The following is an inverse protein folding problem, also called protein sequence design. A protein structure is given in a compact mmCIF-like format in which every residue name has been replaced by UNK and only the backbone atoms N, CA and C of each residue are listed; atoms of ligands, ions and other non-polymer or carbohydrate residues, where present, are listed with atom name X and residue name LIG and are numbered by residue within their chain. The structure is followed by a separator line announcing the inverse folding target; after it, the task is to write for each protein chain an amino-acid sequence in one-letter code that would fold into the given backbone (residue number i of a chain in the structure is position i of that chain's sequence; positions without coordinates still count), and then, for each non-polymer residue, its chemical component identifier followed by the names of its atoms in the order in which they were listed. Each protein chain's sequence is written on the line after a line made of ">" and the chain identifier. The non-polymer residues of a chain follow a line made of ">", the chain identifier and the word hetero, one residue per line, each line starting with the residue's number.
data_IF_819252655523
#
_entry.id   IF_819252655523
#
_cell.length_a   1.000
_cell.length_b   1.000
_cell.length_c   1.000
_cell.angle_alpha   90.00
_cell.angle_beta   90.00
_cell.angle_gamma   90.00
#
_symmetry.space_group_name_H-M   'P 1'
#
loop_
_entity.id
_entity.type
_entity.pdbx_description
1 polymer ?
#
# COMPACT_ATOMS: atom_id res chain seq x y z
N UNK A 1 -22.96 16.63 1.57
CA UNK A 1 -23.18 15.73 0.22
C UNK A 1 -22.05 15.28 0.50
N UNK A 2 -22.90 13.46 0.53
CA UNK A 2 -21.52 12.20 0.77
C UNK A 2 -21.60 11.68 -0.81
N UNK A 3 -20.47 11.83 -1.18
CA UNK A 3 -20.02 11.14 -2.52
C UNK A 3 -20.13 9.66 -2.49
N UNK A 4 -20.70 8.95 -3.41
CA UNK A 4 -20.75 7.43 -2.97
C UNK A 4 -20.54 6.36 -3.84
N UNK A 5 -19.81 7.13 -5.00
CA UNK A 5 -19.05 6.35 -6.37
C UNK A 5 -17.94 7.12 -6.47
N UNK A 6 -16.71 6.46 -6.97
CA UNK A 6 -15.16 7.07 -7.23
C UNK A 6 -15.72 7.67 -8.49
N UNK A 7 -15.04 9.17 -8.66
CA UNK A 7 -15.15 10.06 -10.09
C UNK A 7 -14.65 11.17 -9.68
N UNK A 8 -14.43 12.20 -10.61
CA UNK A 8 -14.73 13.08 -10.76
C UNK A 8 -16.16 14.18 -10.53
N UNK A 9 -16.76 14.63 -9.66
CA UNK A 9 -17.80 15.38 -9.80
C UNK A 9 -17.42 16.89 -10.13
N UNK A 10 -18.72 17.87 -10.17
CA UNK A 10 -18.23 19.07 -10.55
C UNK A 10 -19.68 19.65 -9.52
N UNK A 11 -19.13 20.22 -8.38
CA UNK A 11 -19.79 21.16 -7.94
C UNK A 11 -20.11 22.39 -8.60
N UNK A 12 -21.29 22.72 -8.82
CA UNK A 12 -21.42 24.01 -9.74
C UNK A 12 -22.42 25.34 -8.46
N UNK A 13 -21.89 25.95 -8.61
CA UNK A 13 -22.62 27.28 -8.81
C UNK A 13 -23.08 28.24 -9.14
N UNK A 14 -24.42 29.13 -9.32
CA UNK A 14 -24.65 29.82 -10.35
C UNK A 14 -25.44 30.48 -9.71
N UNK A 15 -24.63 32.08 -10.08
CA UNK A 15 -25.41 33.40 -9.82
C UNK A 15 -26.81 33.86 -10.40
N UNK A 16 -27.48 34.53 -10.19
CA UNK A 16 -28.98 34.49 -11.33
C UNK A 16 -28.99 36.09 -10.71
N UNK A 17 -28.65 37.35 -11.04
CA UNK A 17 -28.86 38.53 -11.02
C UNK A 17 -30.55 38.90 -11.06
N UNK A 18 -30.96 40.21 -10.69
CA UNK A 18 -32.64 40.49 -10.93
C UNK A 18 -32.92 41.18 -12.31
N UNK A 19 -32.18 40.65 -13.34
CA UNK A 19 -32.30 41.16 -14.73
C UNK A 19 -32.14 39.50 -14.95
N UNK A 20 -32.10 38.14 -14.29
CA UNK A 20 -32.22 36.51 -15.38
C UNK A 20 -30.81 36.67 -15.29
N UNK A 21 -29.77 37.36 -15.66
CA UNK A 21 -28.48 37.10 -15.95
C UNK A 21 -28.39 35.92 -15.16
N UNK A 22 -27.51 35.19 -15.27
CA UNK A 22 -26.27 33.69 -14.69
C UNK A 22 -25.19 33.89 -14.82
N UNK A 23 -24.11 33.69 -14.05
CA UNK A 23 -22.79 33.12 -13.89
C UNK A 23 -22.91 32.26 -13.04
N UNK A 24 -22.40 31.22 -13.51
CA UNK A 24 -21.73 29.63 -13.04
C UNK A 24 -20.27 29.47 -12.74
N UNK A 25 -19.98 29.41 -11.79
CA UNK A 25 -18.45 28.64 -11.28
C UNK A 25 -18.83 27.38 -11.18
N UNK A 26 -17.82 26.79 -11.78
CA UNK A 26 -17.64 24.84 -11.23
C UNK A 26 -16.12 24.96 -10.60
N UNK A 27 -16.16 23.95 -9.63
CA UNK A 27 -15.34 23.39 -8.76
C UNK A 27 -14.96 21.45 -9.15
N UNK A 28 -13.87 21.52 -9.65
CA UNK A 28 -13.60 19.95 -9.40
C UNK A 28 -13.98 19.16 -8.24
N UNK A 29 -14.70 18.20 -8.11
CA UNK A 29 -14.01 17.23 -6.39
C UNK A 29 -13.63 15.92 -7.28
N UNK A 30 -12.33 15.62 -6.76
CA UNK A 30 -11.65 14.45 -7.25
C UNK A 30 -11.79 13.58 -5.63
N UNK A 31 -13.07 12.42 -5.93
CA UNK A 31 -13.13 11.49 -4.77
C UNK A 31 -12.33 10.16 -5.77
N UNK A 32 -10.87 10.23 -5.08
CA UNK A 32 -10.42 8.79 -5.23
C UNK A 32 -10.44 7.75 -4.48
N UNK A 33 -10.52 6.53 -4.69
CA UNK A 33 -10.37 5.35 -3.96
C UNK A 33 -9.46 5.39 -2.88
N UNK A 34 -9.94 4.48 -1.70
CA UNK A 34 -9.14 3.98 -0.60
C UNK A 34 -7.39 4.39 -0.86
N UNK A 35 -6.63 5.14 -0.12
CA UNK A 35 -5.33 5.57 -0.64
C UNK A 35 -4.35 3.70 -1.12
N UNK A 36 -3.42 3.76 -1.74
CA UNK A 36 -2.92 2.68 -2.18
C UNK A 36 -1.89 3.13 -0.36
N UNK A 37 -2.14 2.11 0.19
CA UNK A 37 -0.99 2.05 1.43
C UNK A 37 -0.50 0.32 1.81
N UNK A 38 0.86 0.47 1.44
CA UNK A 38 1.44 -0.73 2.08
C UNK A 38 1.36 -1.18 3.59
N UNK A 39 1.17 -2.45 3.62
CA UNK A 39 1.62 -2.85 5.39
C UNK A 39 1.43 -4.49 5.30
N UNK A 40 2.35 -5.25 6.07
CA UNK A 40 2.75 -6.42 6.64
C UNK A 40 2.43 -6.80 7.73
N UNK A 41 2.69 -7.80 8.17
CA UNK A 41 2.71 -8.88 9.51
C UNK A 41 3.92 -9.87 9.04
N UNK A 42 5.15 -10.49 9.81
CA UNK A 42 5.61 -11.28 9.55
C UNK A 42 5.43 -12.46 10.85
N UNK A 43 5.13 -13.49 10.75
CA UNK A 43 5.29 -14.59 11.93
C UNK A 43 6.56 -15.72 11.45
N UNK A 44 7.29 -16.52 12.42
CA UNK A 44 7.30 -15.72 13.71
C UNK A 44 8.01 -14.42 13.63
N UNK A 45 7.97 -13.15 14.62
CA UNK A 45 8.78 -11.94 13.99
C UNK A 45 10.27 -11.95 14.38
N UNK A 46 10.72 -13.14 15.13
CA UNK A 46 12.42 -13.69 16.04
C UNK A 46 12.48 -15.03 16.02
N UNK A 47 13.76 -15.59 15.77
CA UNK A 47 13.72 -17.01 15.86
C UNK A 47 15.43 -17.24 15.26
N UNK A 48 15.81 -18.64 16.04
CA UNK A 48 16.88 -18.89 15.80
C UNK A 48 17.31 -19.30 14.11
N UNK A 49 17.76 -19.08 13.53
CA UNK A 49 18.42 -19.83 12.13
C UNK A 49 18.52 -21.46 12.16
N UNK A 50 17.80 -21.80 10.89
CA UNK A 50 17.20 -21.63 10.13
C UNK A 50 15.54 -21.22 10.43
N UNK A 51 15.26 -20.16 10.14
CA UNK A 51 14.00 -19.28 10.29
C UNK A 51 13.17 -19.38 9.26
N UNK A 52 11.90 -19.97 9.08
CA UNK A 52 11.07 -19.81 8.19
C UNK A 52 9.96 -18.83 8.72
N UNK A 53 9.71 -18.22 7.90
CA UNK A 53 8.67 -16.80 8.46
C UNK A 53 7.42 -16.66 7.11
N UNK A 54 6.40 -16.41 7.33
CA UNK A 54 5.11 -16.35 6.81
C UNK A 54 5.19 -14.28 6.94
N UNK A 55 4.92 -13.93 5.65
CA UNK A 55 5.05 -12.75 5.44
C UNK A 55 3.06 -12.26 4.90
N UNK A 56 2.28 -11.50 5.45
CA UNK A 56 1.02 -11.52 5.56
C UNK A 56 0.66 -10.11 5.00
N UNK A 57 0.57 -9.63 3.80
CA UNK A 57 0.27 -7.85 3.61
C UNK A 57 -1.35 -7.43 3.94
N UNK A 58 -2.36 -8.43 4.73
CA UNK A 58 -3.79 -8.35 4.77
C UNK A 58 -3.72 -6.82 5.38
N UNK A 59 -2.93 -5.85 6.02
CA UNK A 59 -2.86 -5.14 6.55
C UNK A 59 -3.09 -3.78 5.66
N UNK A 60 -2.29 -4.14 3.92
CA UNK A 60 -2.61 -3.11 3.13
C UNK A 60 -3.97 -2.73 2.43
N UNK A 61 -4.01 -1.23 2.07
CA UNK A 61 -5.28 -0.70 1.88
C UNK A 61 -4.75 0.14 0.10
N UNK A 62 -6.17 0.21 -0.58
CA UNK A 62 -6.61 0.45 -1.64
C UNK A 62 -6.35 -0.75 -2.60
N UNK A 63 -6.20 -0.42 -3.87
CA UNK A 63 -6.80 -1.19 -5.06
C UNK A 63 -5.00 -1.66 -5.30
N UNK A 64 -4.67 -2.95 -4.84
CA UNK A 64 -3.23 -3.31 -4.98
C UNK A 64 -3.39 -4.35 -6.23
N UNK A 65 -2.56 -4.07 -7.34
CA UNK A 65 -2.81 -5.23 -8.42
C UNK A 65 -0.99 -5.87 -8.23
N UNK A 66 0.12 -5.35 -7.87
CA UNK A 66 1.08 -5.82 -7.99
C UNK A 66 1.80 -6.25 -6.50
N UNK A 67 2.31 -7.03 -5.88
CA UNK A 67 3.34 -6.90 -4.67
C UNK A 67 4.31 -7.32 -5.35
N UNK A 68 5.45 -6.60 -4.54
CA UNK A 68 7.02 -6.73 -4.80
C UNK A 68 7.51 -7.14 -3.47
N UNK A 69 8.55 -8.00 -2.58
CA UNK A 69 9.25 -8.34 -1.74
C UNK A 69 10.65 -7.94 -1.78
N UNK A 70 11.23 -7.74 -1.31
CA UNK A 70 12.52 -8.00 -0.62
C UNK A 70 12.78 -8.24 0.36
N UNK A 71 13.59 -9.56 0.84
CA UNK A 71 13.85 -10.08 2.30
C UNK A 71 15.04 -8.99 2.71
N UNK A 72 16.04 -8.37 2.49
CA UNK A 72 17.38 -8.29 2.27
C UNK A 72 18.73 -8.86 2.19
N UNK A 73 18.36 -10.07 2.00
CA UNK A 73 19.61 -11.48 1.66
C UNK A 73 19.59 -11.67 0.55
N UNK A 74 19.33 -11.26 -0.66
CA UNK A 74 19.31 -10.83 -2.00
C UNK A 74 18.14 -11.62 -2.25
N UNK A 75 17.12 -12.56 -1.89
CA UNK A 75 16.13 -13.09 -2.19
C UNK A 75 15.02 -12.09 -2.53
N UNK A 76 14.09 -11.87 -3.43
CA UNK A 76 13.11 -11.27 -4.08
C UNK A 76 11.62 -12.57 -4.44
N UNK A 77 10.68 -11.74 -4.20
CA UNK A 77 9.14 -12.31 -5.04
C UNK A 77 7.99 -11.35 -5.25
N UNK A 78 7.44 -12.07 -6.07
CA UNK A 78 6.28 -11.14 -6.26
C UNK A 78 4.95 -11.86 -5.74
N UNK A 79 5.01 -12.84 -5.12
CA UNK A 79 4.08 -13.94 -4.58
C UNK A 79 3.88 -12.88 -3.62
N UNK A 80 1.95 -12.83 -3.61
CA UNK A 80 1.31 -11.57 -2.64
C UNK A 80 1.66 -12.01 -0.88
N UNK A 81 1.13 -13.39 -1.02
CA UNK A 81 1.64 -14.31 0.80
C UNK A 81 2.87 -15.51 1.00
N UNK A 82 4.49 -14.52 0.62
CA UNK A 82 5.13 -15.48 0.61
C UNK A 82 5.92 -16.37 1.75
N UNK A 83 6.23 -17.03 1.90
CA UNK A 83 7.09 -17.71 2.86
C UNK A 83 8.40 -17.50 2.92
N UNK A 84 9.11 -17.20 3.50
CA UNK A 84 10.88 -17.45 3.13
C UNK A 84 11.66 -17.98 4.26
N UNK A 85 12.82 -18.40 4.24
CA UNK A 85 13.37 -18.85 5.29
C UNK A 85 14.98 -18.47 5.25
N UNK A 86 15.03 -17.35 6.38
CA UNK A 86 16.20 -16.67 6.65
C UNK A 86 17.62 -18.08 7.37
N UNK A 87 18.36 -18.38 6.50
CA UNK A 87 19.45 -19.54 6.70
C UNK A 87 20.69 -18.99 7.97
N UNK A 88 20.79 -17.79 7.75
CA UNK A 88 21.89 -16.87 8.58
C UNK A 88 21.73 -16.37 9.83
N UNK A 89 22.21 -16.22 10.86
CA UNK A 89 21.86 -14.95 11.58
C UNK A 89 22.19 -13.55 10.91
N UNK A 90 21.19 -12.57 11.34
CA UNK A 90 21.50 -11.27 11.34
C UNK A 90 20.16 -10.28 11.17
N UNK A 91 20.39 -9.29 11.08
CA UNK A 91 19.40 -8.52 10.48
C UNK A 91 18.65 -7.77 9.94
N UNK A 92 17.63 -8.18 9.09
CA UNK A 92 17.12 -8.47 7.40
C UNK A 92 16.28 -7.04 7.84
N UNK A 93 16.00 -6.42 6.87
CA UNK A 93 15.52 -5.35 6.25
C UNK A 93 14.56 -5.80 5.59
N UNK A 94 13.34 -5.95 5.68
CA UNK A 94 12.11 -6.66 4.88
C UNK A 94 11.54 -5.23 4.09
N UNK A 95 11.33 -5.58 2.75
CA UNK A 95 10.15 -4.26 2.14
C UNK A 95 9.70 -4.97 1.30
N UNK A 96 7.64 -4.31 1.58
CA UNK A 96 6.98 -4.57 0.80
C UNK A 96 6.65 -3.41 0.02
N UNK A 97 6.82 -3.56 -1.62
CA UNK A 97 6.23 -2.21 -2.60
C UNK A 97 5.01 -3.19 -3.29
N UNK A 98 4.16 -2.65 -3.30
CA UNK A 98 2.59 -2.52 -3.69
C UNK A 98 2.61 -1.45 -5.09
N UNK A 99 1.95 -1.97 -6.22
CA UNK A 99 1.35 -1.10 -6.74
C UNK A 99 -0.28 -1.10 -7.47
N UNK A 100 -0.58 0.04 -7.63
CA UNK A 100 -2.26 -0.15 -8.23
C UNK A 100 -1.78 -0.32 -9.95
N UNK A 101 -3.24 -0.31 -10.37
CA UNK A 101 -3.33 -0.68 -11.98
C UNK A 101 -2.41 0.72 -12.89
N UNK A 102 -2.34 2.04 -12.64
CA UNK A 102 -2.01 2.92 -12.79
C UNK A 102 -0.64 3.43 -12.57
N UNK A 103 0.03 2.27 -11.93
CA UNK A 103 1.49 2.13 -11.17
C UNK A 103 1.43 3.37 -10.01
N UNK A 104 0.90 3.73 -9.36
CA UNK A 104 1.05 3.97 -8.17
C UNK A 104 1.33 3.23 -6.92
N UNK A 105 2.43 4.00 -6.57
CA UNK A 105 2.99 2.37 -5.71
C UNK A 105 3.04 3.18 -4.16
N UNK A 106 3.09 2.23 -3.05
CA UNK A 106 3.33 2.63 -1.75
C UNK A 106 4.37 1.50 -1.32
N UNK A 107 5.27 1.40 -0.46
CA UNK A 107 6.37 0.67 0.41
C UNK A 107 6.28 0.68 2.04
N UNK A 108 5.95 -0.38 2.66
CA UNK A 108 6.56 -0.71 3.77
C UNK A 108 7.82 -1.55 4.53
N UNK A 109 8.44 -0.86 4.97
CA UNK A 109 9.90 -2.02 5.33
C UNK A 109 9.62 -2.41 7.16
N UNK A 110 10.26 -3.39 7.21
CA UNK A 110 10.19 -4.29 8.68
C UNK A 110 11.60 -4.60 8.89
N UNK A 111 12.30 -4.84 10.11
CA UNK A 111 13.69 -5.01 10.22
C UNK A 111 12.98 -6.52 11.12
N UNK A 112 13.82 -7.91 10.71
CA UNK A 112 13.66 -9.29 11.08
C UNK A 112 14.85 -9.55 11.59
N UNK A 113 15.03 -9.86 13.19
CA UNK A 113 16.35 -10.15 13.80
C UNK A 113 16.12 -11.36 13.73
N UNK A 114 17.13 -12.27 13.03
CA UNK A 114 17.49 -13.72 13.21
C UNK A 114 18.61 -13.82 14.25
N UNK A 115 18.19 -15.09 15.07
CA UNK A 115 19.69 -15.12 15.89
C UNK A 115 20.15 -16.31 15.60
N UNK A 116 21.24 -16.68 16.46
CA UNK A 116 21.78 -17.76 16.31
C UNK A 116 23.46 -17.80 16.93
N UNK A 117 24.13 -18.58 16.74
CA UNK A 117 25.31 -19.04 16.78
C UNK A 117 26.19 -18.82 15.70
N UNK A 118 26.91 -17.87 15.60
CA UNK A 118 27.74 -17.46 14.54
C UNK A 118 29.22 -18.61 14.41
#
# INVERSE_FOLDING_TARGET
>A
YKYTTIGTFTASVTAIASDNTRSTVQIPVNVRPIPLTACFTALPETGEAPLEIEFDPKCSTGTIAKYSWDFGDGETTKTRKPVHTFNVPGNYKVILEVSDNQNVLDSYSMNILITGSI
#
